data_IF_043448346107
#
_entry.id   IF_043448346107
#
_cell.length_a   1.000
_cell.length_b   1.000
_cell.length_c   1.000
_cell.angle_alpha   90.00
_cell.angle_beta   90.00
_cell.angle_gamma   90.00
#
_symmetry.space_group_name_H-M   'P 1'
#
loop_
_entity.id
_entity.type
_entity.pdbx_description
1 polymer ?
#
# COMPACT_ATOMS: atom_id res chain seq x y z
N UNK A 1 -0.64 10.99 -22.72
CA UNK A 1 -1.85 9.86 -22.15
C UNK A 1 -1.38 8.33 -23.14
N UNK A 2 -1.59 8.35 -24.07
CA UNK A 2 -1.52 7.19 -24.93
C UNK A 2 -0.62 6.45 -25.04
N UNK A 3 0.58 6.35 -24.78
CA UNK A 3 1.59 5.61 -25.10
C UNK A 3 1.50 4.46 -23.40
N UNK A 4 1.18 4.88 -22.57
CA UNK A 4 0.98 4.16 -21.23
C UNK A 4 0.08 2.99 -21.29
N UNK A 5 -1.10 3.14 -22.13
CA UNK A 5 -2.02 2.26 -22.25
C UNK A 5 -2.28 1.20 -23.12
N UNK A 6 -1.22 1.49 -23.96
CA UNK A 6 -1.14 0.72 -25.32
C UNK A 6 0.13 -0.82 -24.45
N UNK A 7 1.52 -0.27 -23.65
CA UNK A 7 1.97 -1.23 -23.00
C UNK A 7 1.99 -1.63 -21.81
N UNK A 8 0.40 -1.08 -21.03
CA UNK A 8 0.18 -1.61 -19.86
C UNK A 8 -0.71 -3.34 -19.93
N UNK A 9 -0.90 -3.79 -21.13
CA UNK A 9 -1.34 -5.07 -21.95
C UNK A 9 -0.32 -6.27 -20.85
N UNK A 10 1.04 -5.97 -21.01
CA UNK A 10 2.19 -6.95 -20.62
C UNK A 10 3.08 -6.40 -19.49
N UNK A 11 2.87 -5.26 -19.12
CA UNK A 11 3.47 -4.47 -17.71
C UNK A 11 2.85 -4.57 -16.30
N UNK A 12 2.53 -5.43 -15.64
CA UNK A 12 2.36 -5.26 -14.38
C UNK A 12 2.62 -4.24 -13.77
N UNK A 13 1.89 -3.35 -13.46
CA UNK A 13 2.23 -2.18 -12.94
C UNK A 13 2.00 -1.78 -11.51
N UNK A 14 2.70 -2.16 -10.31
CA UNK A 14 2.15 -2.23 -8.96
C UNK A 14 2.53 -0.74 -8.45
N UNK A 15 1.26 0.09 -7.67
CA UNK A 15 1.40 0.82 -7.14
C UNK A 15 1.46 0.76 -5.31
N UNK A 16 2.34 1.75 -4.97
CA UNK A 16 2.62 1.16 -3.21
C UNK A 16 1.93 3.09 -3.02
N UNK A 17 1.50 2.36 -1.80
CA UNK A 17 0.90 3.60 -0.53
C UNK A 17 1.32 3.41 0.50
N UNK A 18 2.48 4.34 1.05
CA UNK A 18 2.60 3.77 2.14
C UNK A 18 2.15 4.80 2.97
N UNK A 19 1.24 4.44 4.57
CA UNK A 19 0.59 4.90 5.03
C UNK A 19 0.33 4.91 6.45
N UNK A 20 0.12 5.58 7.39
CA UNK A 20 -0.44 5.41 8.98
C UNK A 20 -1.81 5.75 9.21
N UNK A 21 -2.58 4.96 10.37
CA UNK A 21 -3.68 5.02 10.85
C UNK A 21 -4.18 6.30 11.06
N UNK A 22 -3.45 7.49 10.86
CA UNK A 22 -3.92 8.76 11.42
C UNK A 22 -4.21 9.36 10.01
N UNK A 23 -3.71 8.91 9.00
CA UNK A 23 -4.03 9.34 7.52
C UNK A 23 -5.66 9.06 7.13
N UNK A 24 -6.14 8.21 8.01
CA UNK A 24 -7.36 8.14 7.52
C UNK A 24 -8.47 8.04 8.80
N UNK A 25 -7.60 7.83 10.10
CA UNK A 25 -9.00 7.88 11.12
C UNK A 25 -9.02 9.14 11.74
N UNK A 26 -8.23 10.03 11.61
CA UNK A 26 -8.18 11.72 11.90
C UNK A 26 -9.52 11.94 11.15
N UNK A 27 -10.38 12.87 11.75
CA UNK A 27 -11.18 13.68 10.73
C UNK A 27 -11.06 14.74 10.17
N UNK A 28 -9.71 15.40 10.06
CA UNK A 28 -9.18 16.44 9.31
C UNK A 28 -8.23 15.89 8.22
N UNK A 29 -7.94 14.19 7.87
CA UNK A 29 -7.21 13.93 7.01
C UNK A 29 -8.74 13.07 6.56
N UNK A 30 -9.51 12.51 7.14
CA UNK A 30 -10.39 11.81 6.33
C UNK A 30 -10.40 12.02 4.85
N UNK A 31 -11.58 13.06 4.45
CA UNK A 31 -11.52 13.75 3.15
C UNK A 31 -10.70 13.62 2.41
N UNK A 32 -9.60 14.17 2.56
CA UNK A 32 -8.67 13.95 1.58
C UNK A 32 -7.97 12.20 1.00
N UNK A 33 -7.91 11.73 2.01
CA UNK A 33 -8.32 10.23 2.08
C UNK A 33 -8.80 9.54 1.34
N UNK A 34 -10.27 10.00 1.75
CA UNK A 34 -11.25 9.76 0.45
C UNK A 34 -11.05 10.26 -0.79
N UNK A 35 -10.79 11.25 -1.10
CA UNK A 35 -10.53 11.91 -2.29
C UNK A 35 -9.30 11.03 -3.51
N UNK A 36 -8.54 10.58 -2.39
CA UNK A 36 -7.08 9.67 -3.07
C UNK A 36 -7.78 8.33 -3.86
N UNK A 37 -8.39 7.77 -2.88
CA UNK A 37 -9.28 6.37 -3.32
C UNK A 37 -10.26 6.41 -4.79
N UNK A 38 -10.86 8.01 -3.95
CA UNK A 38 -11.69 8.34 -5.30
C UNK A 38 -10.98 8.48 -7.11
N UNK A 39 -9.98 9.08 -6.62
CA UNK A 39 -9.00 9.24 -7.92
C UNK A 39 -8.39 7.73 -8.38
N UNK A 40 -7.66 7.02 -7.42
CA UNK A 40 -7.23 5.56 -7.76
C UNK A 40 -8.20 4.55 -8.26
N UNK A 41 -9.51 5.12 -7.65
CA UNK A 41 -11.00 3.71 -8.32
C UNK A 41 -10.65 3.96 -9.91
N UNK A 42 -10.35 5.20 -10.68
CA UNK A 42 -10.57 5.42 -12.03
C UNK A 42 -9.21 4.71 -12.57
N UNK A 43 -8.44 4.37 -11.71
CA UNK A 43 -6.42 3.87 -12.52
C UNK A 43 -7.12 2.74 -13.05
N UNK A 44 -7.47 2.61 -14.27
CA UNK A 44 -7.17 1.46 -15.38
C UNK A 44 -6.42 0.70 -16.03
N UNK A 45 -5.26 1.35 -15.19
CA UNK A 45 -3.48 0.40 -16.01
C UNK A 45 -3.12 -0.29 -14.73
N UNK A 46 -3.34 0.16 -13.33
CA UNK A 46 -2.83 -0.80 -12.64
C UNK A 46 -3.34 -2.41 -12.29
N UNK A 47 -1.86 -2.90 -11.86
CA UNK A 47 -2.06 -4.41 -12.08
C UNK A 47 -2.58 -4.55 -10.23
N UNK A 48 -2.28 -4.18 -9.29
CA UNK A 48 -2.27 -3.65 -8.05
C UNK A 48 -1.83 -2.79 -7.11
N UNK A 49 -3.04 -2.23 -6.09
CA UNK A 49 -2.11 -1.48 -4.98
C UNK A 49 -1.87 -1.73 -3.94
N UNK A 50 -0.94 -1.81 -3.09
CA UNK A 50 -0.07 -2.68 -2.17
C UNK A 50 -0.49 -1.22 -1.18
N UNK A 51 -1.41 -0.95 -0.24
CA UNK A 51 -1.25 -0.28 0.98
C UNK A 51 -0.38 -0.62 2.03
N UNK A 52 0.68 -0.14 2.18
CA UNK A 52 1.55 -0.13 3.24
C UNK A 52 1.31 0.15 4.50
N UNK A 53 0.58 -0.46 4.88
CA UNK A 53 -0.14 0.28 6.65
C UNK A 53 0.88 0.58 7.76
N UNK A 54 1.32 0.89 8.26
CA UNK A 54 2.00 1.66 9.40
C UNK A 54 1.58 1.77 10.82
N UNK A 55 1.41 1.29 12.27
CA UNK A 55 1.17 1.42 13.21
C UNK A 55 -0.78 1.48 13.46
N UNK A 56 -1.16 1.09 12.77
CA UNK A 56 -2.36 0.52 13.15
C UNK A 56 -2.93 -0.54 13.86
N UNK A 57 -3.87 -0.17 14.94
CA UNK A 57 -4.56 -1.76 15.26
C UNK A 57 -4.97 -2.28 14.34
N UNK A 58 -6.03 -3.68 14.77
CA UNK A 58 -6.75 -4.40 13.71
C UNK A 58 -7.77 -3.91 13.72
N UNK A 59 -8.72 -2.80 14.06
CA UNK A 59 -10.03 -2.32 13.86
C UNK A 59 -9.75 -1.28 13.11
N UNK A 60 -8.42 -0.48 13.13
CA UNK A 60 -7.65 0.73 12.17
C UNK A 60 -7.65 -0.39 10.75
N UNK A 61 -7.33 -1.41 10.82
CA UNK A 61 -6.79 -2.35 9.15
C UNK A 61 -8.06 -2.59 8.70
N UNK A 62 -8.79 -2.91 9.50
CA UNK A 62 -10.56 -3.39 9.22
C UNK A 62 -10.73 -1.87 8.45
N UNK A 63 -11.05 -0.84 9.13
CA UNK A 63 -11.40 0.32 8.90
C UNK A 63 -10.94 0.60 7.35
N UNK A 64 -9.77 0.40 7.14
CA UNK A 64 -8.93 0.56 5.75
C UNK A 64 -9.75 0.03 4.72
N UNK A 65 -9.91 -1.61 5.37
CA UNK A 65 -10.30 -2.29 4.23
C UNK A 65 -11.87 -1.90 3.55
N UNK A 66 -12.44 -1.32 4.65
CA UNK A 66 -13.96 -0.98 4.41
C UNK A 66 -14.05 -0.26 3.88
N UNK A 67 -12.89 1.33 3.57
CA UNK A 67 -12.83 2.05 2.61
C UNK A 67 -12.36 2.18 1.69
N UNK A 68 -11.46 1.27 1.68
CA UNK A 68 -10.70 0.85 0.00
C UNK A 68 -12.33 -0.18 -0.94
N UNK A 69 -12.43 -1.08 -0.12
CA UNK A 69 -14.13 -1.88 -0.91
C UNK A 69 -14.92 -0.81 -1.17
N UNK A 70 -15.55 0.47 -0.38
CA UNK A 70 -16.32 1.38 -0.22
C UNK A 70 -15.82 1.92 -1.49
N UNK A 71 -14.88 2.11 -1.88
CA UNK A 71 -14.29 3.19 -2.81
C UNK A 71 -14.49 2.77 -4.47
N UNK A 72 -15.20 0.97 -4.30
CA UNK A 72 -14.62 0.41 -5.47
C UNK A 72 -13.51 -0.57 -6.13
N UNK A 73 -12.02 -0.03 -5.24
CA UNK A 73 -10.82 -0.69 -5.45
C UNK A 73 -10.58 -1.92 -5.58
N UNK A 74 -10.82 -3.11 -6.46
CA UNK A 74 -10.81 -4.35 -6.67
C UNK A 74 -8.99 -4.80 -6.55
N UNK A 75 -8.65 -4.57 -6.65
CA UNK A 75 -6.91 -5.43 -6.75
C UNK A 75 -6.00 -4.62 -5.88
N UNK A 76 -6.49 -4.62 -5.02
CA UNK A 76 -5.10 -4.46 -3.97
C UNK A 76 -5.27 -5.14 -2.73
N UNK A 77 -3.67 -5.01 -2.05
CA UNK A 77 -3.17 -5.91 -0.91
C UNK A 77 -3.25 -4.38 0.23
N UNK A 78 -3.55 -4.99 1.61
CA UNK A 78 -3.35 -4.20 2.55
C UNK A 78 -1.85 -4.48 3.18
N UNK A 79 -1.29 -4.41 3.33
CA UNK A 79 0.66 -5.04 4.04
C UNK A 79 0.07 -3.95 5.63
N UNK A 80 -0.20 -4.69 6.31
CA UNK A 80 -0.51 -4.24 7.74
C UNK A 80 0.60 -5.15 8.61
N UNK A 81 1.34 -3.62 8.61
CA UNK A 81 3.38 -3.97 9.35
C UNK A 81 3.05 -4.68 10.89
N UNK A 82 2.10 -4.31 11.37
CA UNK A 82 2.06 -4.47 12.48
C UNK A 82 1.20 -5.63 13.26
N UNK A 83 0.69 -5.78 11.83
CA UNK A 83 -0.01 -7.17 11.73
C UNK A 83 0.42 -8.52 12.28
N UNK A 84 -0.07 -9.78 12.66
CA UNK A 84 0.88 -10.91 12.90
C UNK A 84 1.08 -11.20 11.99
N UNK A 85 0.55 -11.18 10.68
CA UNK A 85 0.71 -11.89 9.47
C UNK A 85 2.21 -11.10 8.79
N UNK A 86 2.22 -10.03 8.92
CA UNK A 86 3.39 -9.82 8.45
C UNK A 86 4.63 -9.11 9.64
N UNK A 87 4.37 -8.88 10.59
CA UNK A 87 5.35 -8.95 11.57
C UNK A 87 6.47 -10.20 11.59
N UNK A 88 4.75 -11.35 11.86
CA UNK A 88 6.09 -13.28 11.12
C UNK A 88 6.90 -12.95 10.05
N UNK A 89 6.29 -12.56 8.80
CA UNK A 89 7.57 -12.03 7.70
C UNK A 89 8.78 -11.55 8.10
N UNK A 90 8.62 -10.40 8.83
CA UNK A 90 9.83 -9.49 9.14
C UNK A 90 11.02 -10.43 9.92
N UNK A 91 10.25 -10.84 10.78
CA UNK A 91 10.95 -12.30 11.88
C UNK A 91 11.70 -13.00 11.05
N UNK A 92 11.23 -13.86 9.94
CA UNK A 92 11.90 -14.84 9.43
C UNK A 92 12.78 -14.02 8.50
N UNK A 93 12.23 -12.84 7.76
CA UNK A 93 13.78 -12.32 7.34
C UNK A 93 15.05 -11.57 7.91
N UNK A 94 14.34 -10.80 9.21
CA UNK A 94 15.48 -10.94 9.95
C UNK A 94 16.70 -12.00 10.51
N UNK A 95 15.75 -13.18 10.58
CA UNK A 95 16.52 -14.47 11.32
C UNK A 95 17.40 -14.68 10.13
N UNK A 96 17.21 -14.67 8.75
CA UNK A 96 18.02 -14.79 7.20
C UNK A 96 18.76 -13.90 7.08
N UNK A 97 18.88 -12.71 8.25
CA UNK A 97 20.33 -11.90 8.21
C UNK A 97 19.78 -10.72 7.54
N UNK A 98 18.76 -10.40 7.14
CA UNK A 98 18.10 -9.04 6.20
C UNK A 98 17.79 -8.19 7.69
N UNK A 99 18.82 -7.25 7.78
CA UNK A 99 18.62 -6.51 9.03
C UNK A 99 17.27 -5.36 8.97
N UNK A 100 16.43 -5.49 9.12
CA UNK A 100 15.05 -4.63 8.91
C UNK A 100 14.33 -4.83 9.97
N UNK A 101 15.13 -3.91 11.04
CA UNK A 101 14.45 -4.09 12.25
C UNK A 101 14.47 -2.75 12.52
N UNK A 102 14.59 -1.68 11.82
CA UNK A 102 14.42 -0.13 11.83
C UNK A 102 12.59 0.21 11.79
N UNK A 103 11.72 0.65 13.05
CA UNK A 103 10.79 1.36 12.54
C UNK A 103 10.71 2.52 11.49
N UNK A 104 9.70 2.32 10.60
CA UNK A 104 9.22 3.65 9.41
C UNK A 104 8.82 3.24 8.38
N UNK A 105 8.94 3.97 7.32
CA UNK A 105 8.55 4.31 5.47
C UNK A 105 9.91 3.13 5.47
N UNK A 106 10.87 3.32 5.50
CA UNK A 106 12.04 2.45 4.87
C UNK A 106 11.97 0.90 5.57
N UNK A 107 11.52 0.34 6.42
CA UNK A 107 11.08 -0.77 6.22
C UNK A 107 9.79 -1.30 5.82
N UNK A 108 9.03 -0.13 5.96
CA UNK A 108 7.34 -0.77 5.17
C UNK A 108 7.37 -0.92 3.73
N UNK A 109 8.41 0.45 2.96
CA UNK A 109 9.25 0.26 1.50
C UNK A 109 9.65 -0.80 0.99
N UNK A 110 10.43 -1.37 2.22
CA UNK A 110 11.25 -2.36 1.42
C UNK A 110 10.33 -3.73 1.41
N UNK A 111 9.77 -4.20 1.81
CA UNK A 111 8.56 -5.28 2.17
C UNK A 111 7.68 -4.91 1.00
N UNK A 112 6.62 -3.75 1.02
CA UNK A 112 6.26 -3.27 -0.54
C UNK A 112 6.60 -4.00 -1.48
N UNK A 113 8.35 -3.55 -1.87
CA UNK A 113 9.15 -3.64 -2.97
C UNK A 113 9.09 -5.88 -3.24
N UNK A 114 9.50 -6.31 -2.07
CA UNK A 114 8.96 -7.22 -2.58
C UNK A 114 8.59 -7.98 -2.54
N UNK A 115 6.60 -7.83 -1.91
CA UNK A 115 5.40 -7.57 -2.19
C UNK A 115 5.16 -7.77 -3.88
N UNK A 116 5.73 -6.70 -4.28
CA UNK A 116 5.52 -6.11 -5.77
C UNK A 116 6.34 -7.32 -6.57
N UNK A 117 7.59 -7.30 -6.55
CA UNK A 117 8.72 -8.22 -7.29
C UNK A 117 7.76 -10.16 -7.00
N UNK A 118 7.24 -10.25 -5.76
CA UNK A 118 6.62 -11.57 -6.05
C UNK A 118 5.18 -11.47 -6.66
N UNK A 119 4.65 -10.19 -7.10
CA UNK A 119 3.46 -10.16 -7.73
C UNK A 119 4.04 -10.21 -9.78
N UNK A 120 5.26 -10.33 -9.68
CA UNK A 120 5.99 -10.33 -10.65
C UNK A 120 5.62 -9.14 -11.38
N UNK A 121 5.67 -7.64 -10.73
CA UNK A 121 5.86 -6.27 -10.79
C UNK A 121 6.69 -5.99 -11.79
N UNK A 122 6.50 -5.34 -13.39
CA UNK A 122 7.82 -5.02 -14.21
C UNK A 122 7.75 -3.10 -14.03
N UNK A 123 6.96 -2.44 -13.06
CA UNK A 123 7.23 -1.24 -12.67
C UNK A 123 6.36 -0.62 -11.70
N UNK A 124 6.99 -0.06 -10.61
CA UNK A 124 6.66 0.04 -9.34
C UNK A 124 6.28 1.45 -9.10
N UNK A 125 5.12 2.11 -8.92
CA UNK A 125 5.17 3.29 -8.85
C UNK A 125 5.28 3.58 -7.74
N UNK A 126 5.27 4.93 -6.73
CA UNK A 126 5.17 5.43 -5.03
C UNK A 126 4.54 6.55 -4.78
N UNK A 127 3.40 6.41 -4.36
CA UNK A 127 2.20 8.00 -4.10
C UNK A 127 2.75 7.66 -2.89
N UNK A 128 3.30 8.83 -1.93
CA UNK A 128 3.15 8.83 -0.75
C UNK A 128 2.00 9.77 -0.13
N UNK A 129 1.17 9.28 0.67
CA UNK A 129 0.04 9.58 1.52
C UNK A 129 0.06 10.21 2.63
N UNK A 130 1.67 11.37 2.77
CA UNK A 130 1.97 12.33 3.78
C UNK A 130 0.65 13.40 3.92
N UNK A 131 -0.43 13.09 4.41
CA UNK A 131 -1.63 13.98 4.60
C UNK A 131 -1.01 14.76 5.66
N UNK A 132 -0.14 15.62 5.50
CA UNK A 132 -0.26 16.68 6.46
C UNK A 132 -0.49 18.33 6.00
N UNK A 133 -1.35 18.70 6.98
CA UNK A 133 -1.92 19.83 6.79
C UNK A 133 -1.86 20.65 7.80
#
# INVERSE_FOLDING_TARGET
>A
MTQLRLHSKWKKTVLVIPLLSSEYVDPANRPVFLNILKQLRDVTYLATIIFGLDKATQEEAFELRDLIKGAGIKNYIIQWNDGPGFSSIYEQLTTAGFNITEPGKGKNMFLSFGIAIALGAQAIGLIDADIRT
#
